data_IF_032255372857
#
_entry.id   IF_032255372857
#
_cell.length_a   1.000
_cell.length_b   1.000
_cell.length_c   1.000
_cell.angle_alpha   90.00
_cell.angle_beta   90.00
_cell.angle_gamma   90.00
#
_symmetry.space_group_name_H-M   'P 1'
#
loop_
_entity.id
_entity.type
_entity.pdbx_description
1 polymer ?
#
# COMPACT_ATOMS: atom_id res chain seq x y z
N UNK A 1 -26.02 -29.80 7.22
CA UNK A 1 -25.24 -28.93 8.29
C UNK A 1 -24.27 -28.13 6.93
N UNK A 2 -24.95 -27.05 7.08
CA UNK A 2 -23.97 -26.11 5.90
C UNK A 2 -23.21 -24.91 7.23
N UNK A 3 -21.83 -25.42 6.55
CA UNK A 3 -21.23 -23.92 7.83
C UNK A 3 -21.36 -22.52 7.17
N UNK A 4 -21.75 -21.60 8.03
CA UNK A 4 -22.05 -20.48 7.45
C UNK A 4 -21.02 -19.63 7.23
N UNK A 5 -20.32 -19.31 6.43
CA UNK A 5 -19.35 -18.19 5.96
C UNK A 5 -18.79 -17.17 7.04
N UNK A 6 -17.48 -17.37 7.17
CA UNK A 6 -17.22 -16.26 8.29
C UNK A 6 -17.62 -15.13 8.00
N UNK A 7 -18.14 -14.20 8.93
CA UNK A 7 -18.82 -12.81 8.84
C UNK A 7 -17.77 -11.81 8.76
N UNK A 8 -17.39 -11.01 7.78
CA UNK A 8 -16.59 -10.07 7.62
C UNK A 8 -17.30 -9.13 8.75
N UNK A 9 -16.81 -9.08 9.49
CA UNK A 9 -16.88 -8.13 10.59
C UNK A 9 -16.02 -6.64 9.91
N UNK A 10 -16.64 -5.87 9.22
CA UNK A 10 -15.76 -4.55 9.04
C UNK A 10 -16.74 -3.85 10.55
N UNK A 11 -15.95 -3.97 11.70
CA UNK A 11 -16.29 -3.35 13.04
C UNK A 11 -16.21 -1.88 12.59
N UNK A 12 -17.37 -1.27 13.20
CA UNK A 12 -17.08 0.46 12.81
C UNK A 12 -16.59 1.06 14.09
N UNK A 13 -16.00 2.47 13.28
CA UNK A 13 -15.45 3.14 14.67
C UNK A 13 -13.90 2.95 15.37
N UNK A 14 -12.86 3.40 14.83
CA UNK A 14 -11.68 3.32 14.99
C UNK A 14 -11.04 4.52 14.27
N UNK A 15 -11.08 6.11 14.22
CA UNK A 15 -10.63 7.12 14.72
C UNK A 15 -10.00 6.91 15.86
N UNK A 16 -8.34 6.55 16.06
CA UNK A 16 -7.51 6.59 17.10
C UNK A 16 -7.33 5.89 18.35
N UNK A 17 -7.46 4.37 17.94
CA UNK A 17 -6.78 3.38 18.55
C UNK A 17 -5.55 3.90 18.17
N UNK A 18 -4.60 3.71 19.38
CA UNK A 18 -3.48 3.44 18.96
C UNK A 18 -3.07 1.80 18.42
N UNK A 19 -2.26 2.11 17.28
CA UNK A 19 -1.83 1.24 16.95
C UNK A 19 -1.28 -0.21 17.78
N UNK A 20 -2.08 -1.39 17.50
CA UNK A 20 -1.93 -2.34 18.80
C UNK A 20 -0.65 -2.19 19.17
N UNK A 21 0.23 -2.26 20.27
CA UNK A 21 1.94 -2.76 20.13
C UNK A 21 2.02 -4.21 19.42
N UNK A 22 2.82 -4.14 18.46
CA UNK A 22 3.48 -5.00 17.02
C UNK A 22 2.51 -4.89 16.04
N UNK A 23 1.60 -3.77 15.65
CA UNK A 23 0.93 -3.42 14.45
C UNK A 23 1.86 -3.10 13.58
N UNK A 24 2.19 -3.57 12.06
CA UNK A 24 2.45 -2.99 10.99
C UNK A 24 1.64 -2.15 10.27
N UNK A 25 2.06 -0.53 9.99
CA UNK A 25 1.19 0.46 8.79
C UNK A 25 1.85 0.29 7.74
N UNK A 26 0.89 0.18 6.74
CA UNK A 26 1.39 0.51 5.58
C UNK A 26 0.61 1.57 4.58
N UNK A 27 1.13 2.74 4.34
CA UNK A 27 1.17 3.63 3.64
C UNK A 27 1.06 2.98 2.59
N UNK A 28 0.08 3.61 1.16
CA UNK A 28 0.36 3.34 -0.69
C UNK A 28 0.20 4.20 -1.09
N UNK A 29 0.69 4.95 -1.73
CA UNK A 29 0.12 6.04 -3.06
C UNK A 29 1.07 5.37 -4.54
N UNK A 30 0.07 5.89 -5.73
CA UNK A 30 -0.09 5.63 -6.69
C UNK A 30 0.40 7.04 -7.50
N UNK A 31 1.73 6.92 -8.95
CA UNK A 31 2.21 8.20 -9.25
C UNK A 31 1.88 7.45 -11.11
N UNK A 32 1.19 8.86 -11.67
CA UNK A 32 1.41 8.14 -13.24
C UNK A 32 2.20 9.93 -13.72
N UNK A 33 2.80 9.50 -14.22
CA UNK A 33 4.20 10.29 -15.56
C UNK A 33 3.93 9.94 -16.95
N UNK A 34 2.94 11.20 -17.47
CA UNK A 34 1.77 11.08 -18.57
C UNK A 34 3.29 11.73 -19.26
N UNK A 35 4.06 11.66 -19.46
CA UNK A 35 4.76 11.95 -20.75
C UNK A 35 6.12 11.27 -21.32
N UNK A 36 6.24 10.44 -20.15
CA UNK A 36 7.25 9.63 -20.02
C UNK A 36 5.93 7.67 -20.01
N UNK A 37 4.69 7.90 -20.19
CA UNK A 37 3.55 7.31 -19.69
C UNK A 37 4.04 5.75 -19.19
N UNK A 38 4.46 6.26 -17.71
CA UNK A 38 4.97 5.42 -16.61
C UNK A 38 4.25 5.39 -15.70
N UNK A 39 3.34 4.52 -15.04
CA UNK A 39 2.60 4.12 -14.01
C UNK A 39 3.40 3.65 -12.76
N UNK A 40 3.02 3.73 -11.59
CA UNK A 40 3.87 3.83 -10.58
C UNK A 40 3.10 3.19 -9.27
N UNK A 41 3.48 2.34 -8.21
CA UNK A 41 3.17 2.40 -7.15
C UNK A 41 4.40 2.53 -6.40
N UNK A 42 4.04 3.39 -4.93
CA UNK A 42 5.46 3.51 -3.91
C UNK A 42 4.52 3.10 -2.42
N UNK A 43 5.14 2.70 -1.50
CA UNK A 43 4.64 2.71 -0.18
C UNK A 43 5.33 2.54 1.05
N UNK A 44 5.36 2.87 2.09
CA UNK A 44 6.16 2.65 3.64
C UNK A 44 5.54 1.82 3.88
N UNK A 45 6.10 1.05 4.91
CA UNK A 45 5.99 -0.12 5.89
C UNK A 45 6.44 0.21 7.07
N UNK A 46 6.17 0.75 8.15
CA UNK A 46 6.44 1.39 9.86
C UNK A 46 5.91 0.35 10.86
N UNK A 47 6.45 0.53 11.54
CA UNK A 47 5.92 -0.69 13.62
C UNK A 47 4.86 0.87 13.52
N UNK A 48 4.66 0.13 15.00
CA UNK A 48 3.50 0.91 15.36
C UNK A 48 3.84 2.18 16.35
N UNK A 49 5.54 2.41 16.06
CA UNK A 49 5.99 3.82 16.70
C UNK A 49 5.99 4.42 15.39
N UNK A 50 5.51 4.17 14.49
CA UNK A 50 6.13 5.02 13.18
C UNK A 50 7.35 5.02 12.56
N UNK A 51 8.30 3.84 13.38
CA UNK A 51 9.68 3.68 12.79
C UNK A 51 9.41 3.49 11.84
N UNK A 52 10.57 3.88 10.54
CA UNK A 52 10.71 2.90 9.13
C UNK A 52 10.89 1.79 9.44
N UNK A 53 10.47 1.19 8.30
CA UNK A 53 10.72 -0.77 8.37
C UNK A 53 11.54 -1.02 6.75
N UNK A 54 10.90 -0.72 6.19
CA UNK A 54 11.75 -0.21 4.74
C UNK A 54 10.26 0.57 3.77
N UNK A 55 10.72 0.99 2.90
CA UNK A 55 9.99 1.61 1.48
C UNK A 55 9.70 0.92 0.31
N UNK A 56 9.06 0.43 -0.39
CA UNK A 56 9.25 -0.22 -1.45
C UNK A 56 8.53 0.76 -3.04
N UNK A 57 9.21 0.53 -4.28
CA UNK A 57 8.60 1.08 -5.41
C UNK A 57 8.50 0.05 -6.16
N UNK A 58 7.55 0.43 -7.07
CA UNK A 58 7.44 -1.00 -8.38
C UNK A 58 6.62 0.08 -9.56
N UNK A 59 7.03 -0.30 -10.79
CA UNK A 59 6.83 0.31 -12.31
C UNK A 59 5.46 -0.80 -12.56
N UNK A 60 4.37 -0.26 -12.78
CA UNK A 60 3.48 -0.86 -12.98
C UNK A 60 3.18 -0.28 -14.21
N UNK A 61 3.44 -0.34 -15.32
CA UNK A 61 3.32 -0.48 -16.75
C UNK A 61 3.03 0.78 -17.44
N UNK A 62 2.53 1.50 -18.24
CA UNK A 62 2.09 2.10 -18.83
C UNK A 62 0.43 2.96 -18.92
N UNK A 63 0.12 3.78 -18.91
CA UNK A 63 -1.53 4.63 -18.75
C UNK A 63 -2.73 3.72 -18.68
N UNK A 64 -2.48 2.90 -19.99
CA UNK A 64 -3.58 1.50 -20.65
C UNK A 64 -3.60 0.59 -19.63
N UNK A 65 -2.43 -0.14 -18.82
CA UNK A 65 -2.30 -0.79 -18.23
C UNK A 65 -3.18 -0.74 -16.83
N UNK A 66 -2.87 0.58 -16.01
CA UNK A 66 -3.41 0.54 -15.07
C UNK A 66 -4.60 0.38 -14.74
N UNK A 67 -5.29 -0.10 -15.27
CA UNK A 67 -6.54 -0.88 -14.64
C UNK A 67 -5.98 -1.85 -13.99
N UNK A 68 -5.80 -3.07 -14.79
CA UNK A 68 -5.53 -4.63 -14.47
C UNK A 68 -4.14 -4.34 -13.54
N UNK A 69 -3.17 -3.57 -13.15
CA UNK A 69 -1.72 -3.56 -12.07
C UNK A 69 -2.83 -3.16 -10.66
N UNK A 70 -3.94 -2.16 -11.10
CA UNK A 70 -4.34 -1.10 -9.93
C UNK A 70 -5.09 -2.88 -9.04
N UNK A 71 -5.69 -2.84 -10.28
CA UNK A 71 -6.20 -4.11 -9.65
C UNK A 71 -6.00 -5.73 -9.40
N UNK A 72 -4.75 -5.88 -9.86
CA UNK A 72 -3.75 -6.91 -9.19
C UNK A 72 -2.93 -6.25 -7.76
N UNK A 73 -2.74 -5.06 -7.45
CA UNK A 73 -2.13 -4.65 -6.13
C UNK A 73 -3.60 -4.37 -4.95
N UNK A 74 -4.49 -4.10 -5.66
CA UNK A 74 -5.77 -4.25 -5.13
C UNK A 74 -6.35 -5.91 -4.10
N UNK A 75 -6.05 -6.93 -5.53
CA UNK A 75 -6.16 -8.19 -5.07
C UNK A 75 -4.91 -8.81 -4.02
N UNK A 76 -3.83 -8.32 -4.35
CA UNK A 76 -2.90 -8.80 -3.56
C UNK A 76 -3.05 -7.91 -2.17
N UNK A 77 -3.49 -6.94 -1.90
CA UNK A 77 -3.76 -6.35 -0.49
C UNK A 77 -5.04 -7.60 -0.21
N UNK A 78 -6.05 -7.64 -0.40
CA UNK A 78 -7.26 -8.33 0.24
C UNK A 78 -7.09 -9.82 0.04
N UNK A 79 -5.70 -10.60 -0.56
CA UNK A 79 -5.46 -12.16 -0.23
C UNK A 79 -4.65 -11.80 1.22
N UNK A 80 -3.76 -10.55 1.66
CA UNK A 80 -2.93 -10.40 2.64
C UNK A 80 -4.03 -10.07 3.81
N UNK A 81 -5.06 -9.33 3.55
CA UNK A 81 -6.12 -8.60 4.62
C UNK A 81 -6.41 -10.14 4.97
N UNK A 82 -6.71 -11.25 4.24
CA UNK A 82 -7.57 -12.53 4.81
C UNK A 82 -6.61 -13.57 5.43
N UNK A 83 -5.21 -13.12 5.56
CA UNK A 83 -4.28 -14.10 6.35
C UNK A 83 -3.64 -13.37 7.54
N UNK A 84 -4.21 -11.80 8.08
CA UNK A 84 -4.46 -11.61 9.02
C UNK A 84 -5.31 -11.16 9.97
N UNK A 85 -5.42 -11.46 10.97
CA UNK A 85 -6.34 -11.58 12.21
C UNK A 85 -7.31 -10.15 12.62
N UNK A 86 -6.33 -9.14 12.07
CA UNK A 86 -6.89 -7.88 12.63
C UNK A 86 -6.45 -6.71 11.62
N UNK A 87 -7.04 -6.10 10.94
CA UNK A 87 -6.32 -4.79 10.05
C UNK A 87 -7.46 -3.78 10.12
N UNK A 88 -6.84 -2.65 9.43
CA UNK A 88 -7.97 -1.41 9.45
C UNK A 88 -7.76 -0.71 8.65
N UNK A 89 -8.25 -0.31 7.35
CA UNK A 89 -7.58 0.58 6.32
C UNK A 89 -8.58 2.07 6.74
N UNK A 90 -7.00 3.00 6.72
CA UNK A 90 -7.27 4.59 6.92
C UNK A 90 -7.00 5.13 5.96
N UNK A 91 -7.94 6.32 5.21
CA UNK A 91 -7.76 7.04 4.35
C UNK A 91 -6.56 8.45 5.28
N UNK A 92 -5.46 8.43 4.18
CA UNK A 92 -4.63 9.39 4.96
C UNK A 92 -4.51 10.58 3.54
N UNK A 93 -5.00 11.98 3.86
CA UNK A 93 -4.65 12.86 2.84
C UNK A 93 -3.56 12.91 1.79
N UNK A 94 -3.49 13.09 1.11
CA UNK A 94 -2.21 13.05 0.03
C UNK A 94 -0.95 14.25 0.67
N UNK A 95 -1.75 15.43 1.36
CA UNK A 95 -0.38 15.84 2.19
C UNK A 95 0.39 15.57 3.33
N UNK A 96 -0.49 14.65 3.77
CA UNK A 96 0.15 13.76 4.94
C UNK A 96 0.72 12.47 4.64
N UNK A 97 0.60 11.86 3.32
CA UNK A 97 1.37 10.65 2.68
C UNK A 97 2.74 10.91 2.05
N UNK A 98 3.07 12.33 2.27
CA UNK A 98 4.97 12.55 1.56
C UNK A 98 5.30 11.44 1.06
N UNK A 99 5.45 10.40 2.35
CA UNK A 99 6.82 10.00 2.09
C UNK A 99 6.25 8.37 0.22
N UNK A 100 5.08 8.45 0.61
CA UNK A 100 4.63 7.28 -0.09
C UNK A 100 4.47 7.93 -1.60
N UNK A 101 3.81 8.61 -1.63
CA UNK A 101 3.88 9.78 -2.73
C UNK A 101 5.37 10.19 -3.32
N UNK A 102 6.20 10.54 -2.66
CA UNK A 102 7.75 10.75 -2.97
C UNK A 102 8.61 9.20 -3.64
N UNK A 103 8.07 8.18 -2.95
CA UNK A 103 8.40 6.45 -3.06
C UNK A 103 7.74 6.11 -4.52
N UNK A 104 6.77 6.26 -4.75
CA UNK A 104 5.85 6.40 -6.11
C UNK A 104 6.55 7.35 -6.99
N UNK A 105 6.85 8.06 -7.43
CA UNK A 105 7.78 8.99 -8.14
C UNK A 105 9.10 8.76 -7.90
N UNK A 106 9.72 8.13 -6.79
CA UNK A 106 11.03 7.37 -7.71
C UNK A 106 11.21 6.64 -8.83
N UNK A 107 10.35 6.22 -8.95
CA UNK A 107 10.65 5.02 -10.57
C UNK A 107 10.39 5.94 -12.08
N UNK A 108 11.31 6.01 -12.44
CA UNK A 108 12.26 6.57 -13.14
C UNK A 108 12.05 5.87 -14.48
N UNK A 109 12.27 4.54 -14.45
CA UNK A 109 12.40 3.47 -15.41
C UNK A 109 11.34 2.56 -16.07
N UNK A 110 11.17 1.57 -17.32
CA UNK A 110 10.23 0.65 -17.43
C UNK A 110 10.83 -0.97 -16.48
N UNK A 111 11.70 -0.70 -15.80
CA UNK A 111 11.98 -2.17 -15.24
C UNK A 111 11.50 -2.56 -14.23
N UNK A 112 10.75 -3.74 -14.54
CA UNK A 112 9.46 -4.71 -13.62
C UNK A 112 10.55 -5.19 -12.18
N UNK A 113 9.61 -5.28 -11.40
CA UNK A 113 10.42 -5.47 -10.33
C UNK A 113 10.15 -4.50 -9.13
N UNK A 114 9.85 -5.17 -7.90
CA UNK A 114 9.70 -4.33 -6.94
C UNK A 114 11.24 -3.97 -6.53
N UNK A 115 11.12 -2.39 -6.08
CA UNK A 115 12.43 -2.20 -5.67
C UNK A 115 12.33 -1.92 -4.12
N UNK A 116 12.71 -2.71 -3.25
CA UNK A 116 13.01 -2.20 -1.41
C UNK A 116 14.23 -1.27 -1.40
N UNK A 117 13.72 -0.71 -0.55
CA UNK A 117 14.30 0.68 0.17
C UNK A 117 14.43 0.65 1.89
N UNK A 118 15.91 0.14 1.98
CA UNK A 118 16.34 0.11 3.25
C UNK A 118 16.30 1.23 4.81
N UNK A 119 16.86 2.58 3.65
CA UNK A 119 16.59 3.92 4.40
C UNK A 119 15.43 5.05 4.10
N UNK A 120 15.22 5.70 4.62
CA UNK A 120 14.72 6.96 4.20
C UNK A 120 15.51 7.99 3.57
N UNK A 121 14.76 8.48 2.24
CA UNK A 121 15.66 9.08 1.41
C UNK A 121 15.52 10.60 1.41
#
# INVERSE_FOLDING_TARGET
>A
IASKPPSHKSHPFFATLPLARDSICLNIDGSIKVKEYIASVGGLVQDSNGVWMFGFCRYLGCCFVLDVELLEAVIAIQQLLTKVHYWCIQHIPREENKIADALAKMVRDRRPGVRILNNPH
#
